data_IF_189714809214
#
_entry.id   IF_189714809214
#
_cell.length_a   1.000
_cell.length_b   1.000
_cell.length_c   1.000
_cell.angle_alpha   90.00
_cell.angle_beta   90.00
_cell.angle_gamma   90.00
#
_symmetry.space_group_name_H-M   'P 1'
#
loop_
_entity.id
_entity.type
_entity.pdbx_description
1 polymer ?
#
# COMPACT_ATOMS: atom_id res chain seq x y z
N UNK A 1 11.53 7.66 -27.95
CA UNK A 1 10.12 8.07 -27.37
C UNK A 1 10.81 8.03 -25.73
N UNK A 2 11.20 9.40 -25.65
CA UNK A 2 11.19 9.28 -24.19
C UNK A 2 10.09 9.73 -23.03
N UNK A 3 9.90 8.90 -22.31
CA UNK A 3 9.19 8.85 -20.96
C UNK A 3 8.76 9.89 -20.31
N UNK A 4 7.70 10.75 -20.20
CA UNK A 4 8.02 12.08 -19.25
C UNK A 4 8.86 11.99 -17.86
N UNK A 5 9.52 12.85 -17.35
CA UNK A 5 10.08 13.23 -16.22
C UNK A 5 8.86 13.18 -15.01
N UNK A 6 8.83 12.34 -14.24
CA UNK A 6 7.96 12.59 -12.80
C UNK A 6 7.80 13.47 -11.88
N UNK A 7 6.81 14.16 -11.65
CA UNK A 7 6.52 15.86 -11.18
C UNK A 7 7.11 15.18 -9.48
N UNK A 8 7.61 16.06 -9.04
CA UNK A 8 7.84 16.19 -7.24
C UNK A 8 6.33 15.78 -6.64
N UNK A 9 6.63 15.10 -5.61
CA UNK A 9 4.85 15.39 -4.77
C UNK A 9 4.76 13.67 -4.02
N UNK A 10 5.09 12.62 -4.83
CA UNK A 10 5.47 11.35 -3.84
C UNK A 10 6.58 10.71 -4.97
N UNK A 11 7.41 10.23 -4.63
CA UNK A 11 8.50 9.28 -5.33
C UNK A 11 7.95 8.35 -5.51
N UNK A 12 7.22 7.67 -7.04
CA UNK A 12 7.01 6.64 -7.34
C UNK A 12 7.61 5.50 -7.30
N UNK A 13 7.20 5.08 -6.50
CA UNK A 13 7.66 3.50 -5.63
C UNK A 13 7.89 2.39 -7.14
N UNK A 14 9.18 2.25 -7.15
CA UNK A 14 9.66 2.13 -8.22
C UNK A 14 8.99 0.22 -8.39
N UNK A 15 8.83 0.09 -9.69
CA UNK A 15 7.81 -1.15 -9.76
C UNK A 15 8.62 -2.11 -9.58
N UNK A 16 8.12 -3.11 -8.71
CA UNK A 16 8.66 -4.47 -8.58
C UNK A 16 9.21 -5.20 -9.29
N UNK A 17 9.17 -5.29 -10.51
CA UNK A 17 9.40 -5.68 -11.54
C UNK A 17 10.57 -5.30 -12.03
N UNK A 18 11.39 -3.54 -11.33
CA UNK A 18 12.31 -3.58 -11.66
C UNK A 18 13.38 -3.91 -10.88
N UNK A 19 13.18 -4.47 -9.63
CA UNK A 19 14.08 -4.70 -8.67
C UNK A 19 14.78 -5.90 -9.25
N UNK A 20 16.35 -5.32 -9.49
CA UNK A 20 17.34 -6.49 -9.94
C UNK A 20 17.17 -7.46 -8.99
N UNK A 21 17.22 -8.87 -9.61
CA UNK A 21 17.51 -10.14 -8.52
C UNK A 21 18.74 -10.32 -8.56
N UNK A 22 19.73 -9.90 -8.11
CA UNK A 22 21.25 -9.98 -7.55
C UNK A 22 21.11 -10.31 -5.81
N UNK A 23 20.79 -11.21 -5.60
CA UNK A 23 21.39 -11.48 -4.05
C UNK A 23 20.48 -11.26 -2.97
N UNK A 24 20.68 -11.36 -1.77
CA UNK A 24 20.04 -11.40 -0.45
C UNK A 24 19.31 -9.41 -0.61
N UNK A 25 20.02 -9.23 -0.52
CA UNK A 25 19.56 -7.55 -0.97
C UNK A 25 18.29 -7.45 -1.25
N UNK A 26 18.56 -7.64 -2.48
CA UNK A 26 17.13 -7.58 -3.92
C UNK A 26 15.38 -7.93 -2.83
N UNK A 27 15.54 -9.58 -1.98
CA UNK A 27 15.07 -9.35 -1.06
C UNK A 27 14.30 -8.85 -0.29
N UNK A 28 14.79 -8.22 0.28
CA UNK A 28 14.52 -6.93 1.11
C UNK A 28 14.43 -5.63 0.82
N UNK A 29 15.09 -5.76 -0.31
CA UNK A 29 14.59 -4.44 -1.06
C UNK A 29 13.02 -4.73 -1.86
N UNK A 30 12.58 -5.48 -2.23
CA UNK A 30 11.27 -6.12 -2.75
C UNK A 30 10.31 -6.13 -1.74
N UNK A 31 11.05 -6.38 -0.17
CA UNK A 31 9.68 -6.58 0.97
C UNK A 31 9.78 -5.54 1.20
N UNK A 32 10.47 -4.25 1.15
CA UNK A 32 10.39 -3.34 1.67
C UNK A 32 9.47 -2.30 0.67
N UNK A 33 9.67 -2.17 -0.59
CA UNK A 33 9.10 -1.60 -1.67
C UNK A 33 7.67 -2.08 -1.90
N UNK A 34 7.41 -3.43 -2.00
CA UNK A 34 6.26 -3.87 -1.78
C UNK A 34 5.46 -3.40 -0.54
N UNK A 35 5.91 -3.37 0.94
CA UNK A 35 4.82 -3.16 1.59
C UNK A 35 4.64 -1.73 1.69
N UNK A 36 5.06 -0.63 1.32
CA UNK A 36 4.79 0.82 0.58
C UNK A 36 4.13 0.80 -0.18
N UNK A 37 3.60 -0.17 -1.36
CA UNK A 37 3.12 -0.08 -2.42
C UNK A 37 1.65 -0.91 -1.99
N UNK A 38 1.62 -1.90 -1.18
CA UNK A 38 0.08 -1.84 -0.69
C UNK A 38 -0.12 -1.14 0.66
N UNK A 39 1.07 -0.24 0.76
CA UNK A 39 0.19 0.62 1.75
C UNK A 39 -0.53 1.55 1.01
N UNK A 40 0.39 2.46 0.20
CA UNK A 40 -0.17 3.65 -0.57
C UNK A 40 -1.57 2.98 -1.22
N UNK A 41 -1.41 1.75 -1.87
CA UNK A 41 -2.72 1.23 -2.53
C UNK A 41 -3.67 1.00 -1.44
N UNK A 42 -4.03 0.52 -0.28
CA UNK A 42 -4.35 0.88 0.85
C UNK A 42 -5.38 2.20 0.93
N UNK A 43 -4.45 3.03 0.98
CA UNK A 43 -5.02 4.60 1.54
C UNK A 43 -5.66 5.29 -0.11
N UNK A 44 -5.60 4.61 -1.21
CA UNK A 44 -5.84 4.82 -2.50
C UNK A 44 -7.63 4.32 -2.45
N UNK A 45 -7.74 2.73 -2.10
CA UNK A 45 -8.77 2.48 -1.30
C UNK A 45 -9.86 2.91 -0.98
N UNK A 46 -9.01 3.17 0.36
CA UNK A 46 -9.72 3.77 1.82
C UNK A 46 -10.31 4.95 0.91
N UNK A 47 -9.43 5.96 0.75
CA UNK A 47 -9.94 7.31 0.21
C UNK A 47 -11.10 7.33 -0.87
N UNK A 48 -11.16 6.66 -1.76
CA UNK A 48 -11.96 6.17 -2.97
C UNK A 48 -12.98 5.95 -2.41
N UNK A 49 -12.92 4.43 -1.39
CA UNK A 49 -14.39 4.25 -1.18
C UNK A 49 -15.35 5.33 -0.05
N UNK A 50 -14.06 6.53 0.76
CA UNK A 50 -15.24 7.43 1.67
C UNK A 50 -15.81 7.74 0.36
N UNK A 51 -15.24 9.04 -0.51
CA UNK A 51 -15.28 10.07 -1.52
C UNK A 51 -16.49 9.56 -2.09
N UNK A 52 -16.37 8.02 -2.60
CA UNK A 52 -18.05 7.60 -3.46
C UNK A 52 -18.93 7.33 -2.17
N UNK A 53 -18.49 6.63 -1.34
CA UNK A 53 -19.52 6.76 -0.49
C UNK A 53 -20.25 8.54 -0.10
N UNK A 54 -19.33 9.26 0.19
CA UNK A 54 -19.88 10.75 0.55
C UNK A 54 -20.18 11.00 -0.80
N UNK A 55 -19.77 11.12 -2.02
CA UNK A 55 -21.03 11.56 -2.91
C UNK A 55 -22.04 10.95 -3.77
N UNK A 56 -22.04 9.76 -3.89
CA UNK A 56 -23.19 8.85 -4.44
C UNK A 56 -24.34 8.18 -3.54
N UNK A 57 -23.52 8.54 -1.69
CA UNK A 57 -24.92 7.98 -0.80
C UNK A 57 -25.20 8.88 0.39
N UNK A 58 -24.20 9.22 1.00
CA UNK A 58 -24.37 10.79 1.59
C UNK A 58 -24.74 12.20 1.19
N UNK A 59 -24.40 12.50 -0.25
CA UNK A 59 -24.71 13.69 -1.09
C UNK A 59 -25.59 13.57 -2.29
N UNK A 60 -26.78 12.23 -1.96
CA UNK A 60 -27.52 12.19 -3.16
C UNK A 60 -28.99 12.73 -2.02
N UNK A 61 -28.63 14.16 -1.78
CA UNK A 61 -29.38 15.31 -1.29
C UNK A 61 -30.74 15.83 -1.88
N UNK A 62 -29.93 16.01 -3.62
CA UNK A 62 -30.14 16.92 -4.40
C UNK A 62 -30.60 16.35 -5.83
N UNK A 63 -31.46 15.70 -6.11
CA UNK A 63 -32.02 15.95 -7.32
C UNK A 63 -33.82 15.08 -7.32
N UNK A 64 -34.85 15.70 -6.90
CA UNK A 64 -36.09 14.75 -7.29
C UNK A 64 -36.14 13.92 -8.25
N UNK A 65 -35.87 13.76 -9.63
CA UNK A 65 -35.57 13.33 -10.57
C UNK A 65 -34.56 12.24 -10.32
N UNK A 66 -33.51 12.53 -9.84
CA UNK A 66 -32.52 11.11 -9.30
C UNK A 66 -33.02 10.11 -8.26
N UNK A 67 -33.94 10.71 -7.52
CA UNK A 67 -34.69 10.17 -6.42
C UNK A 67 -36.16 9.16 -7.01
N UNK A 68 -36.77 9.54 -8.19
CA UNK A 68 -37.78 9.32 -8.90
C UNK A 68 -37.67 8.30 -10.03
N UNK A 69 -36.59 8.60 -10.61
CA UNK A 69 -35.88 7.90 -12.26
C UNK A 69 -35.06 7.32 -12.10
N UNK A 70 -33.82 7.82 -11.06
CA UNK A 70 -32.74 7.62 -10.79
C UNK A 70 -32.33 6.12 -10.08
N UNK A 71 -32.62 5.13 -10.15
CA UNK A 71 -32.65 3.76 -9.91
C UNK A 71 -31.64 3.35 -8.74
N UNK A 72 -32.69 2.82 -8.06
CA UNK A 72 -32.17 2.09 -6.73
C UNK A 72 -31.19 1.07 -7.18
N UNK A 73 -30.98 0.69 -8.16
CA UNK A 73 -30.21 0.08 -8.43
C UNK A 73 -28.76 0.52 -8.41
N UNK A 74 -28.81 2.03 -8.60
CA UNK A 74 -27.01 3.13 -9.11
C UNK A 74 -26.88 3.04 -7.15
N UNK A 75 -27.71 3.11 -6.42
CA UNK A 75 -27.21 3.22 -5.03
C UNK A 75 -26.53 2.03 -4.12
N UNK A 76 -27.23 0.77 -4.74
CA UNK A 76 -27.02 -0.42 -4.23
C UNK A 76 -25.74 -1.02 -5.10
N UNK A 77 -25.50 -0.27 -6.30
CA UNK A 77 -24.09 -0.38 -7.35
C UNK A 77 -22.58 0.45 -6.46
N UNK A 78 -23.21 1.73 -6.38
CA UNK A 78 -22.19 2.11 -5.64
C UNK A 78 -21.93 1.86 -3.85
N UNK A 79 -23.01 1.25 -3.37
CA UNK A 79 -22.46 0.46 -2.48
C UNK A 79 -22.15 -0.74 -2.55
N UNK A 80 -22.02 -1.58 -3.19
CA UNK A 80 -21.19 -2.56 -3.87
C UNK A 80 -19.98 -2.11 -3.78
N UNK A 81 -19.75 -0.97 -4.50
CA UNK A 81 -18.26 -0.62 -5.06
C UNK A 81 -17.69 -0.25 -3.93
N UNK A 82 -18.22 0.25 -2.87
CA UNK A 82 -17.46 0.68 -1.75
C UNK A 82 -17.14 -0.03 -0.92
N UNK A 83 -17.98 -1.21 -0.50
CA UNK A 83 -17.91 -2.52 0.46
C UNK A 83 -16.85 -3.52 -0.79
N UNK A 84 -16.32 -3.39 -1.84
CA UNK A 84 -15.31 -3.85 -2.40
C UNK A 84 -14.08 -3.25 -2.07
N UNK A 85 -14.44 -1.51 -2.60
CA UNK A 85 -12.87 -0.87 -2.08
C UNK A 85 -12.46 -1.32 -0.67
N UNK A 86 -13.29 -1.07 -0.03
CA UNK A 86 -12.96 -1.42 1.55
C UNK A 86 -12.61 -2.78 1.62
N UNK A 87 -12.49 -3.03 0.97
CA UNK A 87 -12.36 -4.87 1.24
C UNK A 87 -10.85 -5.17 0.28
N UNK A 88 -10.77 -4.15 -0.83
CA UNK A 88 -9.47 -3.94 -1.62
C UNK A 88 -9.09 -3.53 -0.42
N UNK A 89 -8.64 -2.49 -0.08
CA UNK A 89 -7.84 -1.83 0.72
C UNK A 89 -7.59 -2.51 2.33
N UNK A 90 -8.46 -3.14 3.17
CA UNK A 90 -7.70 -4.37 4.14
C UNK A 90 -6.79 -5.41 3.68
N UNK A 91 -7.59 -6.11 2.18
CA UNK A 91 -6.66 -7.40 1.61
C UNK A 91 -5.24 -6.15 1.72
N UNK A 92 -5.06 -5.19 0.93
CA UNK A 92 -3.76 -4.75 0.88
C UNK A 92 -3.07 -4.56 2.16
N UNK A 93 -3.95 -4.06 3.12
CA UNK A 93 -2.90 -4.09 4.45
C UNK A 93 -2.56 -5.30 5.12
N UNK A 94 -3.06 -6.08 4.66
CA UNK A 94 -2.92 -7.83 5.14
C UNK A 94 -1.80 -8.55 4.17
N UNK A 95 -2.02 -7.98 2.78
CA UNK A 95 -0.41 -8.45 1.55
C UNK A 95 0.46 -7.80 2.76
N UNK A 96 0.64 -6.33 2.72
CA UNK A 96 1.98 -5.83 3.19
C UNK A 96 2.51 -6.65 4.99
N UNK A 97 1.61 -7.26 5.83
CA UNK A 97 2.07 -7.87 7.02
C UNK A 97 2.56 -8.97 6.27
N UNK A 98 1.87 -9.58 5.28
CA UNK A 98 2.71 -10.87 4.78
C UNK A 98 4.27 -10.94 4.42
N UNK A 99 4.29 -9.39 3.69
CA UNK A 99 5.80 -8.99 3.16
C UNK A 99 6.09 -8.71 4.22
N UNK A 100 6.22 -8.32 5.37
CA UNK A 100 6.99 -8.17 6.62
C UNK A 100 7.21 -10.06 7.31
N UNK A 101 6.44 -11.11 7.19
CA UNK A 101 6.74 -12.29 7.47
C UNK A 101 7.29 -13.13 6.14
N UNK A 102 7.27 -12.47 5.23
CA UNK A 102 8.14 -13.25 4.26
C UNK A 102 9.58 -12.99 4.37
N UNK A 103 9.69 -11.62 4.41
CA UNK A 103 11.62 -10.81 4.69
C UNK A 103 11.80 -11.56 5.99
N UNK A 104 10.93 -11.75 6.66
CA UNK A 104 11.35 -12.38 8.41
C UNK A 104 11.73 -13.88 8.15
N UNK A 105 10.65 -14.64 7.73
CA UNK A 105 11.09 -16.11 7.17
C UNK A 105 12.17 -15.68 6.91
N UNK A 106 12.71 -15.41 5.15
CA UNK A 106 13.89 -15.49 4.64
C UNK A 106 14.82 -15.25 5.36
N UNK A 107 15.39 -14.11 6.13
CA UNK A 107 16.49 -14.48 7.08
C UNK A 107 16.70 -15.49 7.90
N UNK A 108 15.37 -15.43 8.53
CA UNK A 108 15.47 -17.03 8.94
C UNK A 108 15.88 -18.16 8.48
N UNK A 109 15.32 -18.50 7.53
CA UNK A 109 16.03 -19.99 6.30
C UNK A 109 17.21 -19.44 5.98
N UNK A 110 17.45 -18.22 5.95
CA UNK A 110 18.80 -18.28 4.88
C UNK A 110 20.38 -17.97 5.70
N UNK A 111 19.82 -17.82 7.23
CA UNK A 111 20.76 -17.03 8.21
C UNK A 111 22.57 -17.55 8.02
N UNK A 112 22.73 -18.53 7.43
CA UNK A 112 23.96 -18.91 7.04
C UNK A 112 24.74 -18.69 6.24
N UNK A 113 24.02 -17.97 5.20
CA UNK A 113 24.33 -18.21 3.65
C UNK A 113 24.43 -16.43 3.47
N UNK A 114 23.83 -15.57 4.12
CA UNK A 114 23.89 -14.25 4.35
C UNK A 114 24.82 -13.41 4.70
N UNK A 115 25.52 -13.05 4.08
CA UNK A 115 26.80 -11.67 4.60
C UNK A 115 26.62 -11.77 6.10
N UNK A 116 27.69 -11.97 7.14
CA UNK A 116 27.50 -11.59 8.55
C UNK A 116 27.41 -10.11 8.52
N UNK A 117 26.18 -9.85 9.32
CA UNK A 117 26.43 -8.35 9.26
C UNK A 117 27.35 -7.77 10.37
N UNK A 118 28.22 -7.01 9.94
CA UNK A 118 29.72 -6.52 10.52
C UNK A 118 29.04 -5.01 11.75
N UNK A 119 29.42 -6.05 12.91
CA UNK A 119 28.86 -5.31 14.27
C UNK A 119 29.01 -4.22 14.73
N UNK A 120 30.39 -3.66 14.23
CA UNK A 120 31.05 -2.62 14.05
C UNK A 120 30.66 -1.15 13.46
N UNK A 121 29.54 -1.64 12.76
CA UNK A 121 28.52 -0.27 11.90
C UNK A 121 27.11 -0.47 12.67
N UNK A 122 26.89 -0.81 14.11
CA UNK A 122 25.58 -0.42 14.33
C UNK A 122 25.73 0.55 15.06
N UNK A 123 25.31 1.73 14.97
CA UNK A 123 25.12 2.92 15.32
C UNK A 123 24.40 2.35 17.55
N UNK A 124 25.58 1.99 18.02
CA UNK A 124 25.52 1.55 19.31
C UNK A 124 25.70 2.56 20.85
N UNK A 125 24.21 2.97 20.79
CA UNK A 125 23.76 3.45 22.45
C UNK A 125 22.47 4.25 21.93
N UNK A 126 21.77 3.86 22.87
CA UNK A 126 20.57 4.22 23.36
C UNK A 126 21.18 5.44 24.26
N UNK A 127 21.02 6.77 23.95
CA UNK A 127 21.29 8.00 24.85
C UNK A 127 20.37 7.85 25.96
N UNK A 128 20.31 7.81 27.02
CA UNK A 128 19.90 8.39 28.07
C UNK A 128 19.43 9.57 28.49
N UNK A 129 20.66 10.59 27.66
CA UNK A 129 21.03 12.16 28.57
C UNK A 129 20.24 13.11 27.50
N UNK A 130 19.48 12.64 26.19
CA UNK A 130 19.01 13.20 25.77
C UNK A 130 17.36 13.79 26.06
N UNK A 131 17.23 13.90 27.15
CA UNK A 131 15.58 14.93 27.38
C UNK A 131 15.97 15.88 28.49
#
# INVERSE_FOLDING_TARGET
MTTPEPRPGRNRIPELANIPWAGPAAITAYSREGRALCRDLSEEFGMGADELYAVLIRSFKGHPVLALLGAPDVRRKAKRTVKRLQRAATLQRAAAVELVKFHAQFRKEFVDVLPQAKPENRPSTFNWKDV
#
